data_IF_345183824431
#
_entry.id   IF_345183824431
#
_cell.length_a   1.000
_cell.length_b   1.000
_cell.length_c   1.000
_cell.angle_alpha   90.00
_cell.angle_beta   90.00
_cell.angle_gamma   90.00
#
_symmetry.space_group_name_H-M   'P 1'
#
loop_
_entity.id
_entity.type
_entity.pdbx_description
1 polymer ?
#
# COMPACT_ATOMS: atom_id res chain seq x y z
N UNK A 1 -10.88 5.30 22.59
CA UNK A 1 -9.85 5.90 22.65
C UNK A 1 -9.17 6.11 20.77
N UNK A 2 -8.39 6.94 20.81
CA UNK A 2 -8.07 7.09 19.12
C UNK A 2 -6.93 6.54 18.82
N UNK A 3 -5.68 6.28 19.91
CA UNK A 3 -4.36 6.03 19.92
C UNK A 3 -4.40 4.83 18.31
N UNK A 4 -3.48 4.63 17.71
CA UNK A 4 -2.98 3.77 16.99
C UNK A 4 -2.44 2.43 17.61
N UNK A 5 -3.08 0.94 17.49
CA UNK A 5 -2.37 -0.35 17.84
C UNK A 5 -1.92 -0.98 17.38
N UNK A 6 -2.13 -1.05 16.13
CA UNK A 6 -1.72 -1.82 14.67
C UNK A 6 -2.16 -1.13 13.57
N UNK A 7 -1.19 -1.33 12.81
CA UNK A 7 -0.67 -1.14 11.33
C UNK A 7 -0.77 -2.77 10.59
N UNK A 8 -1.45 -2.46 9.68
CA UNK A 8 -1.15 -3.94 8.59
C UNK A 8 -1.01 -3.76 7.19
N UNK A 9 -0.29 -3.91 6.24
CA UNK A 9 -0.23 -3.53 4.69
C UNK A 9 -0.89 -4.88 4.11
N UNK A 10 -1.56 -4.71 3.08
CA UNK A 10 -1.32 -6.13 2.03
C UNK A 10 -1.31 -5.70 0.75
N UNK A 11 -0.70 -6.95 -0.18
CA UNK A 11 -0.80 -6.54 -1.43
C UNK A 11 -1.91 -6.79 -2.05
N UNK A 12 -3.10 -6.41 -2.84
CA UNK A 12 -4.41 -6.24 -3.46
C UNK A 12 -4.49 -5.92 -4.79
N UNK A 13 -5.53 -6.15 -5.48
CA UNK A 13 -5.34 -5.68 -7.46
C UNK A 13 -6.60 -4.57 -7.43
N UNK A 14 -5.65 -3.23 -7.66
CA UNK A 14 -6.79 -2.57 -8.57
C UNK A 14 -7.77 -2.63 -9.62
N UNK A 15 -8.64 -1.65 -9.54
CA UNK A 15 -9.59 -1.69 -11.14
C UNK A 15 -9.11 -1.44 -12.75
N UNK A 16 -7.73 -1.80 -12.99
CA UNK A 16 -7.17 -1.83 -14.08
C UNK A 16 -6.35 -3.21 -13.63
N UNK A 17 -6.29 -4.63 -12.79
CA UNK A 17 -5.98 -5.51 -12.47
C UNK A 17 -4.30 -5.59 -12.53
N UNK A 18 -3.68 -4.63 -11.41
CA UNK A 18 -2.43 -3.93 -11.19
C UNK A 18 -2.42 -4.13 -9.74
N UNK A 19 -1.29 -4.94 -9.09
CA UNK A 19 -0.96 -4.63 -7.42
C UNK A 19 -1.08 -3.27 -7.08
N UNK A 20 -1.77 -3.06 -5.86
CA UNK A 20 -1.47 -1.82 -5.01
C UNK A 20 -1.84 -2.38 -3.83
N UNK A 21 -1.45 -1.36 -2.98
CA UNK A 21 -1.70 -1.34 -1.47
C UNK A 21 -2.73 -1.28 -0.76
N UNK A 22 -3.11 -1.82 0.28
CA UNK A 22 -3.88 -1.27 1.27
C UNK A 22 -3.54 -1.19 2.40
N UNK A 23 -3.73 -0.65 3.54
CA UNK A 23 -3.48 -0.56 4.65
C UNK A 23 -5.11 -0.43 5.81
N UNK A 24 -4.73 -1.23 6.72
CA UNK A 24 -5.56 -1.26 8.04
C UNK A 24 -5.07 -1.09 9.43
N UNK A 25 -5.96 0.26 9.80
CA UNK A 25 -5.15 0.68 11.31
C UNK A 25 -6.28 0.38 12.11
N UNK A 26 -5.84 -0.26 13.29
CA UNK A 26 -6.66 -0.54 14.57
C UNK A 26 -6.51 0.80 15.45
N UNK A 27 -7.39 1.41 16.39
CA UNK A 27 -7.39 2.21 16.98
C UNK A 27 -7.53 1.36 18.98
N UNK A 28 -7.38 1.86 19.93
CA UNK A 28 -7.24 0.67 21.06
C UNK A 28 -8.77 1.11 21.38
N UNK A 29 -9.54 2.48 20.80
CA UNK A 29 -11.20 2.13 20.99
C UNK A 29 -11.88 1.07 20.28
N UNK A 30 -11.08 0.21 19.73
CA UNK A 30 -11.62 -0.85 18.51
C UNK A 30 -12.01 -0.81 17.31
N UNK A 31 -11.79 0.39 16.90
CA UNK A 31 -12.29 1.02 15.97
C UNK A 31 -11.07 0.33 14.75
N UNK A 32 -11.59 0.04 13.41
CA UNK A 32 -10.60 -0.34 12.17
C UNK A 32 -10.85 1.05 11.03
N UNK A 33 -10.05 1.15 10.29
CA UNK A 33 -10.15 2.12 9.18
C UNK A 33 -9.40 1.31 8.42
N UNK A 34 -9.96 1.14 6.81
CA UNK A 34 -9.16 0.54 5.61
C UNK A 34 -9.34 1.33 4.34
N UNK A 35 -7.93 1.41 3.92
CA UNK A 35 -7.88 2.07 2.70
C UNK A 35 -7.02 1.73 1.99
N UNK A 36 -7.39 1.56 0.57
CA UNK A 36 -6.47 1.14 -0.18
C UNK A 36 -6.01 2.54 -1.38
N UNK A 37 -4.63 2.75 -1.75
CA UNK A 37 -4.02 4.00 -2.73
C UNK A 37 -4.84 3.67 -3.99
N UNK A 38 -4.72 4.56 -4.85
CA UNK A 38 -5.28 4.20 -6.17
C UNK A 38 -3.87 4.51 -6.75
N UNK A 39 -3.72 4.07 -8.29
CA UNK A 39 -2.50 4.20 -9.17
C UNK A 39 -3.04 5.03 -10.32
N UNK A 40 -2.01 6.09 -10.99
CA UNK A 40 -2.06 6.92 -11.94
C UNK A 40 -1.94 6.17 -13.00
N UNK A 41 -1.88 6.13 -13.92
CA UNK A 41 -1.76 6.02 -15.67
C UNK A 41 -0.36 6.76 -16.26
N UNK A 42 -0.43 8.85 -15.65
CA UNK A 42 0.39 9.16 -15.66
C UNK A 42 0.94 9.40 -13.84
N UNK A 43 2.57 9.71 -14.35
CA UNK A 43 3.28 10.07 -13.61
C UNK A 43 4.15 11.73 -14.08
N UNK A 44 3.38 12.68 -13.39
CA UNK A 44 4.25 13.94 -13.19
C UNK A 44 5.92 13.58 -12.86
N UNK A 45 7.06 14.59 -13.58
CA UNK A 45 8.27 14.29 -12.88
C UNK A 45 8.43 15.15 -11.48
N UNK A 46 7.61 15.95 -10.74
CA UNK A 46 7.37 16.50 -9.57
C UNK A 46 6.23 15.72 -8.94
N UNK A 47 5.38 14.91 -8.92
CA UNK A 47 4.75 14.04 -8.20
C UNK A 47 5.09 13.17 -7.23
N UNK A 48 4.69 13.02 -6.23
CA UNK A 48 5.77 11.71 -4.87
C UNK A 48 5.44 10.05 -5.97
N UNK A 49 6.60 9.71 -5.78
CA UNK A 49 6.49 8.41 -6.56
C UNK A 49 6.14 7.17 -5.55
N UNK A 50 5.11 6.56 -6.57
CA UNK A 50 4.88 5.40 -6.01
C UNK A 50 6.21 4.40 -6.13
N UNK A 51 6.20 3.14 -4.81
CA UNK A 51 7.05 2.07 -5.12
C UNK A 51 6.91 1.38 -5.89
N UNK A 52 7.30 0.69 -6.54
CA UNK A 52 7.42 -0.65 -7.26
C UNK A 52 8.45 -1.54 -7.19
N UNK A 53 8.26 -2.96 -7.34
CA UNK A 53 9.02 -4.37 -7.13
C UNK A 53 9.81 -3.79 -8.12
N UNK A 54 9.74 -3.84 -9.30
CA UNK A 54 10.43 -3.85 -10.74
C UNK A 54 10.92 -5.69 -11.23
N UNK A 55 9.99 -6.19 -10.51
CA UNK A 55 10.51 -7.85 -10.96
C UNK A 55 9.50 -8.16 -11.93
N UNK A 56 10.04 -8.32 -12.94
CA UNK A 56 9.18 -8.63 -14.32
C UNK A 56 8.77 -9.74 -14.18
N UNK A 57 8.88 -10.95 -13.36
CA UNK A 57 8.07 -11.96 -12.97
C UNK A 57 6.95 -12.30 -12.22
N UNK A 58 6.65 -10.95 -11.50
CA UNK A 58 5.49 -11.02 -10.72
C UNK A 58 5.07 -9.41 -11.82
N UNK A 59 3.94 -9.81 -12.29
CA UNK A 59 2.61 -8.48 -12.62
C UNK A 59 3.45 -7.62 -13.82
N UNK A 60 4.18 -8.25 -14.51
CA UNK A 60 5.16 -7.37 -15.48
C UNK A 60 6.32 -6.17 -14.88
N UNK A 61 6.51 -6.75 -13.52
CA UNK A 61 7.09 -5.12 -12.32
C UNK A 61 6.37 -4.69 -12.14
N UNK A 62 5.03 -4.65 -11.78
CA UNK A 62 4.21 -3.48 -11.37
C UNK A 62 4.00 -3.98 -9.69
N UNK A 63 4.66 -5.42 -9.26
CA UNK A 63 4.46 -5.45 -7.29
C UNK A 63 4.50 -4.55 -6.65
N UNK A 64 4.19 -4.52 -5.56
CA UNK A 64 3.94 -3.51 -4.45
C UNK A 64 4.41 -4.12 -3.31
N UNK A 65 5.49 -5.31 -2.97
CA UNK A 65 5.86 -5.89 -1.82
C UNK A 65 7.13 -5.20 -1.02
N UNK A 66 7.48 -4.80 -1.73
CA UNK A 66 8.19 -3.56 -0.86
C UNK A 66 8.11 -1.87 -0.69
N UNK A 67 6.85 -2.09 -0.79
CA UNK A 67 5.68 -1.19 -0.29
C UNK A 67 4.79 -1.32 0.81
N UNK A 68 4.84 -2.89 0.75
CA UNK A 68 3.73 -3.60 2.11
C UNK A 68 4.91 -3.99 3.30
N UNK A 69 6.16 -4.18 2.49
CA UNK A 69 7.12 -4.00 4.09
C UNK A 69 7.05 -3.03 4.37
N UNK A 70 7.24 -1.70 3.81
CA UNK A 70 7.43 -0.48 4.42
C UNK A 70 6.06 -0.09 5.47
N UNK A 71 4.90 -0.58 5.04
CA UNK A 71 3.86 -0.48 5.99
C UNK A 71 4.21 -1.07 6.98
N UNK A 72 4.31 -2.60 7.01
CA UNK A 72 4.32 -3.55 8.16
C UNK A 72 5.41 -3.24 8.67
N UNK A 73 7.09 -2.76 8.51
CA UNK A 73 8.21 -2.55 9.20
C UNK A 73 8.02 -0.86 9.82
N UNK A 74 8.57 -0.32 9.14
CA UNK A 74 8.99 1.21 9.44
C UNK A 74 7.79 2.15 9.91
N UNK A 75 6.74 2.27 9.30
CA UNK A 75 5.49 3.03 9.34
C UNK A 75 4.81 2.26 10.65
N UNK A 76 4.55 0.50 10.82
CA UNK A 76 3.94 0.16 11.89
C UNK A 76 4.32 0.99 13.52
#
# INVERSE_FOLDING_TARGET
>A
MSKIVKVLGREIIDSRGNPTVEAEVHLEGGFVGMAAAPSGASTGSREALELRDGDKARFLGKGVLKAIEAVNGPIA
#
